data_IF_175769717448
#
_entry.id   IF_175769717448
#
_cell.length_a   1.000
_cell.length_b   1.000
_cell.length_c   1.000
_cell.angle_alpha   90.00
_cell.angle_beta   90.00
_cell.angle_gamma   90.00
#
_symmetry.space_group_name_H-M   'P 1'
#
loop_
_entity.id
_entity.type
_entity.pdbx_description
1 polymer ?
#
# COMPACT_ATOMS: atom_id res chain seq x y z
N UNK A 1 5.92 -12.23 14.31
CA UNK A 1 4.93 -12.30 13.56
C UNK A 1 4.27 -11.00 12.64
N UNK A 2 4.09 -9.86 12.93
CA UNK A 2 4.03 -8.70 11.97
C UNK A 2 5.58 -8.31 10.60
N UNK A 3 6.83 -7.96 11.53
CA UNK A 3 7.93 -7.79 11.00
C UNK A 3 8.03 -9.14 9.26
N UNK A 4 7.67 -10.64 10.11
CA UNK A 4 7.65 -11.78 9.05
C UNK A 4 6.83 -11.39 8.23
N UNK A 5 5.61 -11.19 8.50
CA UNK A 5 4.44 -11.49 7.33
C UNK A 5 4.73 -10.17 6.32
N UNK A 6 4.88 -9.29 6.97
CA UNK A 6 5.53 -7.64 5.81
C UNK A 6 6.52 -8.18 5.05
N UNK A 7 7.53 -8.59 5.84
CA UNK A 7 8.72 -8.90 4.59
C UNK A 7 8.74 -9.83 3.54
N UNK A 8 7.24 -11.07 4.12
CA UNK A 8 7.07 -12.32 3.50
C UNK A 8 6.18 -11.27 2.04
N UNK A 9 5.05 -10.60 2.26
CA UNK A 9 4.76 -10.21 1.31
C UNK A 9 5.30 -9.17 0.13
N UNK A 10 6.40 -8.39 1.01
CA UNK A 10 7.35 -7.61 0.16
C UNK A 10 8.26 -8.68 -1.04
N UNK A 11 8.20 -9.82 -0.86
CA UNK A 11 9.02 -10.39 -1.65
C UNK A 11 8.22 -10.31 -3.41
N UNK A 12 7.01 -10.51 -2.88
CA UNK A 12 6.02 -11.03 -4.46
C UNK A 12 5.26 -9.37 -4.49
N UNK A 13 5.42 -8.26 -3.91
CA UNK A 13 4.46 -7.36 -3.86
C UNK A 13 5.11 -5.91 -3.51
N UNK A 14 5.38 -4.84 -3.90
CA UNK A 14 5.59 -3.17 -4.18
C UNK A 14 5.04 -3.01 -3.00
N UNK A 15 4.06 -3.28 -2.31
CA UNK A 15 3.57 -2.21 -0.55
C UNK A 15 3.10 -4.34 0.06
N UNK A 16 2.66 -3.87 1.12
CA UNK A 16 2.03 -4.51 2.66
C UNK A 16 1.24 -3.45 3.16
N UNK A 17 0.18 -3.63 3.39
CA UNK A 17 -1.07 -2.61 3.70
C UNK A 17 -1.32 -3.67 4.89
N UNK A 18 -0.81 -2.49 6.42
CA UNK A 18 -1.50 -3.06 7.53
C UNK A 18 -2.23 -2.66 8.25
N UNK A 19 -3.63 -3.40 8.44
CA UNK A 19 -4.93 -2.84 8.91
C UNK A 19 -4.41 -1.65 10.27
N UNK A 20 -5.09 -0.65 10.06
CA UNK A 20 -5.44 -0.10 11.53
C UNK A 20 -3.80 0.52 11.60
N UNK A 21 -2.80 0.49 10.51
CA UNK A 21 -2.00 1.45 10.68
C UNK A 21 -1.56 1.76 9.36
N UNK A 22 -1.39 1.43 8.27
CA UNK A 22 -0.98 2.51 6.94
C UNK A 22 0.10 0.91 6.03
N UNK A 23 0.81 1.93 4.99
CA UNK A 23 1.47 0.79 4.17
C UNK A 23 2.56 1.17 4.28
N UNK A 24 3.09 -0.51 4.18
CA UNK A 24 5.13 -1.00 4.02
C UNK A 24 5.64 -0.56 2.76
N UNK A 25 6.34 -0.06 1.86
CA UNK A 25 6.26 0.17 0.62
C UNK A 25 8.22 -0.21 0.28
N UNK A 26 8.60 -1.04 -0.92
CA UNK A 26 9.58 -1.42 -1.09
C UNK A 26 10.13 -0.90 -2.42
N UNK A 27 11.10 -0.24 -2.70
CA UNK A 27 11.83 0.25 -4.00
C UNK A 27 13.35 0.07 -3.79
N UNK A 28 13.90 0.19 -4.85
CA UNK A 28 15.30 -0.07 -4.86
C UNK A 28 16.07 1.04 -4.82
N UNK A 29 15.49 2.51 -4.62
CA UNK A 29 15.20 3.67 -3.97
C UNK A 29 14.37 4.02 -3.07
N UNK A 30 14.85 5.24 -2.35
CA UNK A 30 13.91 6.08 -1.45
C UNK A 30 12.65 6.27 -2.46
N UNK A 31 13.10 6.68 -3.29
CA UNK A 31 12.27 7.68 -4.44
C UNK A 31 11.19 6.72 -5.10
N UNK A 32 11.42 5.72 -5.61
CA UNK A 32 10.85 3.93 -6.21
C UNK A 32 10.00 3.71 -4.48
N UNK A 33 10.45 3.96 -3.64
CA UNK A 33 9.57 3.26 -2.69
C UNK A 33 8.52 4.25 -2.03
N UNK A 34 8.59 5.52 -2.13
CA UNK A 34 7.68 6.81 -2.04
C UNK A 34 6.99 6.42 -3.14
N UNK A 35 7.29 6.71 -4.29
CA UNK A 35 6.04 6.51 -5.52
C UNK A 35 5.12 5.29 -5.21
N UNK A 36 5.52 4.29 -5.06
CA UNK A 36 4.39 3.36 -4.05
C UNK A 36 3.50 2.99 -3.23
N UNK A 37 4.41 4.43 -2.10
CA UNK A 37 3.18 4.82 -1.02
C UNK A 37 2.43 5.75 -1.56
N UNK A 38 2.75 6.42 -2.48
CA UNK A 38 1.72 7.30 -3.28
C UNK A 38 1.20 6.77 -3.90
N UNK A 39 1.26 5.73 -4.64
CA UNK A 39 0.25 5.12 -5.81
C UNK A 39 -0.67 4.20 -5.05
N UNK A 40 -0.52 3.52 -3.64
CA UNK A 40 -1.15 3.00 -2.77
C UNK A 40 -1.99 3.94 -1.86
N UNK A 41 -1.70 5.11 -1.18
CA UNK A 41 -2.78 6.36 -0.84
C UNK A 41 -4.10 7.10 -2.05
N UNK A 42 -2.97 7.23 -3.24
CA UNK A 42 -4.09 7.85 -4.54
C UNK A 42 -5.38 6.45 -4.86
N UNK A 43 -4.79 5.18 -4.78
CA UNK A 43 -5.60 4.00 -5.43
C UNK A 43 -6.52 4.09 -3.73
N UNK A 44 -6.31 4.15 -2.86
CA UNK A 44 -7.05 3.73 -1.65
C UNK A 44 -8.16 4.99 -1.36
N UNK A 45 -7.42 6.60 -1.99
CA UNK A 45 -8.52 7.81 -2.12
C UNK A 45 -10.06 7.32 -3.06
N UNK A 46 -9.32 7.06 -4.30
CA UNK A 46 -10.38 6.77 -5.15
C UNK A 46 -10.71 5.17 -4.97
N UNK A 47 -10.46 4.65 -4.67
CA UNK A 47 -11.74 3.46 -3.89
C UNK A 47 -12.49 3.81 -3.10
N UNK A 48 -12.26 4.11 -1.99
CA UNK A 48 -13.38 5.31 -1.44
C UNK A 48 -14.07 6.14 -1.83
N UNK A 49 -13.46 7.41 -2.90
CA UNK A 49 -14.61 7.66 -3.55
C UNK A 49 -15.90 7.07 -4.44
N UNK A 50 -15.41 5.93 -4.89
CA UNK A 50 -16.37 5.30 -5.93
C UNK A 50 -17.32 4.83 -4.24
N UNK A 51 -16.57 3.95 -3.46
CA UNK A 51 -17.74 3.15 -2.18
C UNK A 51 -18.72 4.33 -1.77
N UNK A 52 -18.16 5.86 -1.56
CA UNK A 52 -19.17 6.50 -1.21
C UNK A 52 -20.40 7.26 -2.40
N UNK A 53 -19.98 7.02 -3.23
CA UNK A 53 -21.00 7.02 -4.29
C UNK A 53 -21.70 6.33 -5.46
N UNK A 54 -21.95 4.95 -4.27
CA UNK A 54 -22.61 3.74 -4.37
C UNK A 54 -22.31 3.37 -6.31
N UNK A 55 -20.69 3.69 -6.39
CA UNK A 55 -20.35 3.28 -7.89
C UNK A 55 -19.65 1.61 -8.03
N UNK A 56 -19.67 1.06 -6.88
CA UNK A 56 -18.25 -0.28 -6.64
C UNK A 56 -19.58 -1.01 -5.14
#
# INVERSE_FOLDING_TARGET
ELAEACAAALRNHKAAIIAGHGPITRGQTLDEAFVYACCVEHAAKILWLLKIADAL
#
